data_IF_960114388797
#
_entry.id   IF_960114388797
#
_cell.length_a   1.000
_cell.length_b   1.000
_cell.length_c   1.000
_cell.angle_alpha   90.00
_cell.angle_beta   90.00
_cell.angle_gamma   90.00
#
_symmetry.space_group_name_H-M   'P 1'
#
loop_
_entity.id
_entity.type
_entity.pdbx_description
1 polymer ?
#
# COMPACT_ATOMS: atom_id res chain seq x y z
N UNK A 1 65.45 86.47 -20.96
CA UNK A 1 65.24 84.79 -21.07
C UNK A 1 66.69 84.45 -20.84
N UNK A 2 66.62 84.87 -19.55
CA UNK A 2 67.79 84.72 -18.31
C UNK A 2 67.17 83.79 -17.20
N UNK A 3 65.85 84.53 -16.37
CA UNK A 3 65.49 84.07 -15.07
C UNK A 3 64.37 83.24 -15.29
N UNK A 4 63.97 82.23 -16.43
CA UNK A 4 63.40 80.78 -16.54
C UNK A 4 63.82 79.53 -16.15
N UNK A 5 65.14 79.86 -16.51
CA UNK A 5 65.48 78.93 -16.82
C UNK A 5 66.62 78.44 -15.38
N UNK A 6 66.27 79.13 -14.19
CA UNK A 6 67.53 79.21 -13.00
C UNK A 6 65.73 78.48 -12.18
N UNK A 7 64.69 78.81 -12.19
CA UNK A 7 63.62 78.61 -11.73
C UNK A 7 63.50 77.13 -12.24
N UNK A 8 63.43 76.77 -12.96
CA UNK A 8 63.09 75.35 -13.56
C UNK A 8 64.09 74.34 -12.85
N UNK A 9 65.45 74.46 -12.89
CA UNK A 9 66.83 73.40 -12.56
C UNK A 9 66.60 73.44 -10.88
N UNK A 10 66.21 74.46 -10.11
CA UNK A 10 66.08 74.34 -8.37
C UNK A 10 64.64 73.17 -8.28
N UNK A 11 63.67 73.70 -8.97
CA UNK A 11 62.37 72.70 -8.98
C UNK A 11 62.65 71.15 -9.20
N UNK A 12 63.77 71.22 -10.28
CA UNK A 12 64.36 70.10 -10.66
C UNK A 12 64.86 69.23 -9.53
N UNK A 13 66.26 70.10 -8.90
CA UNK A 13 66.59 69.60 -8.06
C UNK A 13 65.97 69.11 -6.69
N UNK A 14 65.08 70.11 -6.21
CA UNK A 14 63.94 69.96 -5.29
C UNK A 14 63.26 68.55 -5.46
N UNK A 15 62.97 67.95 -6.74
CA UNK A 15 62.19 66.63 -7.09
C UNK A 15 62.89 65.65 -7.11
N UNK A 16 64.31 65.71 -7.52
CA UNK A 16 64.91 64.56 -7.03
C UNK A 16 65.17 64.35 -5.51
N UNK A 17 65.86 65.22 -5.13
CA UNK A 17 66.01 65.58 -3.28
C UNK A 17 64.51 64.84 -2.75
N UNK A 18 63.69 65.32 -2.98
CA UNK A 18 62.18 64.54 -2.73
C UNK A 18 61.80 63.13 -2.89
N UNK A 19 62.59 62.74 -4.31
CA UNK A 19 62.21 61.27 -4.51
C UNK A 19 63.79 60.35 -4.30
N UNK A 20 64.71 60.97 -3.45
CA UNK A 20 65.92 60.32 -3.05
C UNK A 20 65.06 60.07 -1.83
N UNK A 21 64.27 60.88 -0.84
CA UNK A 21 64.19 61.00 0.31
C UNK A 21 62.88 60.12 0.54
N UNK A 22 62.16 59.31 -0.22
CA UNK A 22 61.34 58.05 -0.58
C UNK A 22 61.68 56.62 -0.44
N UNK A 23 62.88 56.56 -1.47
CA UNK A 23 63.46 55.54 -1.23
C UNK A 23 64.54 55.42 0.23
N UNK A 24 64.39 56.15 1.01
CA UNK A 24 65.01 55.51 2.83
C UNK A 24 63.91 54.83 3.17
N UNK A 25 62.79 55.57 3.26
CA UNK A 25 61.65 55.29 4.04
C UNK A 25 60.96 53.77 4.24
N UNK A 26 61.28 52.67 2.87
CA UNK A 26 61.30 51.62 2.92
C UNK A 26 62.35 50.08 3.40
N UNK A 27 62.93 50.77 4.26
CA UNK A 27 63.92 49.69 5.72
C UNK A 27 62.95 49.31 6.48
N UNK A 28 61.86 48.73 6.12
CA UNK A 28 61.04 47.90 6.93
C UNK A 28 62.07 47.20 7.84
N UNK A 29 62.16 46.93 8.95
CA UNK A 29 62.53 45.95 10.10
C UNK A 29 62.28 44.72 9.10
N UNK A 30 62.58 43.59 9.17
CA UNK A 30 62.50 42.12 9.11
C UNK A 30 62.26 41.99 10.33
N UNK A 31 61.18 42.02 10.92
CA UNK A 31 60.43 41.58 11.77
C UNK A 31 59.92 40.07 11.25
N UNK A 32 61.01 39.20 11.85
CA UNK A 32 60.66 37.69 11.16
C UNK A 32 59.08 37.45 11.71
N UNK A 33 58.20 37.13 10.45
CA UNK A 33 57.23 36.73 10.97
C UNK A 33 57.42 35.49 11.82
N UNK A 34 57.80 35.33 13.12
CA UNK A 34 57.13 33.98 13.68
C UNK A 34 55.99 33.52 12.75
N UNK A 35 56.19 32.58 12.68
CA UNK A 35 54.97 31.59 11.63
C UNK A 35 54.51 31.34 13.17
N UNK A 36 52.92 31.32 13.93
CA UNK A 36 52.22 31.06 14.82
C UNK A 36 51.80 29.87 13.78
N UNK A 37 52.79 28.66 14.07
CA UNK A 37 51.73 27.23 14.04
C UNK A 37 50.74 27.59 14.12
N UNK A 38 49.59 26.96 13.36
CA UNK A 38 47.94 27.17 13.63
C UNK A 38 48.07 26.06 15.11
N UNK A 39 47.05 26.19 16.31
CA UNK A 39 47.04 25.55 17.27
C UNK A 39 45.67 24.77 16.98
N UNK A 40 45.83 23.76 16.66
CA UNK A 40 44.10 22.56 16.20
C UNK A 40 44.32 21.87 17.24
N UNK A 41 42.59 22.18 17.39
CA UNK A 41 42.10 21.24 18.92
C UNK A 41 41.96 19.83 17.88
N UNK A 42 42.14 19.12 19.45
CA UNK A 42 42.40 17.59 18.73
C UNK A 42 41.24 17.00 19.53
N UNK A 43 40.73 15.68 19.20
CA UNK A 43 39.82 15.00 19.71
C UNK A 43 40.29 13.30 19.93
N UNK A 44 40.09 13.00 21.16
CA UNK A 44 40.23 11.62 21.46
C UNK A 44 39.07 10.71 20.96
N UNK A 45 39.02 9.89 19.53
CA UNK A 45 38.05 9.34 19.23
C UNK A 45 38.24 7.77 20.15
N UNK A 46 36.74 7.25 20.65
CA UNK A 46 36.15 6.41 21.46
C UNK A 46 35.03 5.77 20.71
N UNK A 47 35.31 4.26 20.65
CA UNK A 47 34.64 3.54 20.03
C UNK A 47 33.43 3.60 20.50
N UNK A 48 32.24 4.17 19.68
CA UNK A 48 30.34 4.01 20.11
C UNK A 48 29.84 3.28 19.72
N UNK A 49 28.54 3.31 20.00
CA UNK A 49 27.17 2.98 19.54
C UNK A 49 26.48 4.07 19.05
N UNK A 50 26.51 3.97 17.70
CA UNK A 50 25.66 5.03 16.59
C UNK A 50 24.26 4.66 16.27
N UNK A 51 23.25 5.51 16.46
CA UNK A 51 21.54 5.05 15.65
C UNK A 51 21.48 5.55 14.50
N UNK A 52 21.69 5.07 13.30
CA UNK A 52 21.22 5.54 11.94
C UNK A 52 20.09 5.46 11.75
N UNK A 53 19.52 6.13 10.54
CA UNK A 53 18.02 5.93 10.28
C UNK A 53 18.10 5.54 9.15
N UNK A 54 17.37 4.81 8.25
CA UNK A 54 17.17 4.81 6.65
C UNK A 54 15.99 5.03 6.49
N UNK A 55 15.52 6.25 5.16
CA UNK A 55 14.40 6.73 4.75
C UNK A 55 14.03 5.88 3.32
N UNK A 56 13.05 4.71 3.77
CA UNK A 56 12.55 4.35 2.20
C UNK A 56 11.19 5.20 1.82
N UNK A 57 10.94 5.36 0.86
CA UNK A 57 10.15 5.98 0.02
C UNK A 57 8.61 5.27 0.36
N UNK A 58 7.38 5.17 0.51
CA UNK A 58 6.65 3.99 0.39
C UNK A 58 5.01 4.58 0.29
N UNK A 59 4.45 3.46 -0.63
CA UNK A 59 3.04 3.72 -0.61
C UNK A 59 2.24 2.68 0.01
N UNK A 60 1.30 3.55 0.73
CA UNK A 60 0.32 3.25 1.39
C UNK A 60 -0.94 2.50 1.07
N UNK A 61 -1.31 1.38 1.33
CA UNK A 61 -2.73 0.83 0.96
C UNK A 61 -3.24 0.13 2.28
N UNK A 62 -4.92 0.73 1.79
CA UNK A 62 -5.53 -0.61 3.18
C UNK A 62 -5.32 -1.86 3.29
N UNK A 63 -5.72 -2.00 4.62
CA UNK A 63 -5.26 -3.74 4.27
C UNK A 63 -5.68 -5.13 3.83
N UNK A 64 -7.15 -4.18 3.15
CA UNK A 64 -7.98 -4.93 1.74
C UNK A 64 -8.67 -4.02 1.29
N UNK A 65 -8.25 -3.55 -0.11
CA UNK A 65 -9.58 -2.68 -1.02
C UNK A 65 -9.95 -3.33 -1.87
N UNK A 66 -11.51 -3.32 -1.61
CA UNK A 66 -12.48 -4.53 -2.38
C UNK A 66 -13.02 -3.77 -3.26
N UNK A 67 -12.82 -4.00 -4.49
CA UNK A 67 -14.09 -3.50 -5.58
C UNK A 67 -15.31 -4.01 -6.12
N UNK A 68 -16.43 -3.11 -5.42
CA UNK A 68 -17.42 -3.77 -5.54
C UNK A 68 -18.07 -4.00 -7.02
N UNK A 69 -18.55 -4.80 -7.67
CA UNK A 69 -18.95 -4.83 -8.94
C UNK A 69 -20.49 -5.47 -8.51
N UNK A 70 -21.39 -4.98 -9.44
CA UNK A 70 -22.62 -6.04 -9.56
C UNK A 70 -22.91 -7.02 -10.38
N UNK A 71 -23.11 -8.44 -9.82
CA UNK A 71 -23.23 -9.53 -10.03
C UNK A 71 -24.88 -9.49 -11.10
N UNK A 72 -25.47 -8.36 -11.23
CA UNK A 72 -26.38 -8.76 -12.24
C UNK A 72 -26.93 -7.18 -12.71
N UNK A 73 -27.45 -7.42 -14.10
CA UNK A 73 -27.61 -6.01 -14.88
C UNK A 73 -29.10 -5.80 -14.44
N UNK A 74 -29.25 -4.09 -14.46
CA UNK A 74 -30.63 -3.33 -14.06
C UNK A 74 -30.00 -1.57 -13.68
N UNK A 75 -30.88 -1.18 -13.64
CA UNK A 75 -30.58 0.43 -12.89
C UNK A 75 -30.27 0.48 -11.43
N UNK A 76 -29.40 1.24 -11.21
CA UNK A 76 -29.73 1.69 -9.71
C UNK A 76 -30.86 2.04 -9.28
N UNK A 77 -31.72 1.96 -8.40
CA UNK A 77 -33.03 2.46 -7.88
C UNK A 77 -32.40 3.43 -6.84
N UNK A 78 -31.24 2.86 -5.64
CA UNK A 78 -30.81 3.97 -4.54
C UNK A 78 -29.68 3.30 -4.34
N UNK A 79 -29.01 4.27 -4.20
CA UNK A 79 -27.58 4.50 -3.45
C UNK A 79 -27.95 4.53 -1.50
N UNK A 80 -27.42 3.81 -0.61
CA UNK A 80 -27.89 3.68 0.57
C UNK A 80 -26.55 4.63 1.18
N UNK A 81 -25.75 4.49 0.97
CA UNK A 81 -24.33 5.02 2.00
C UNK A 81 -23.38 6.34 0.50
N UNK A 82 -22.99 7.65 1.23
CA UNK A 82 -22.37 8.30 0.54
C UNK A 82 -21.07 8.07 0.60
N UNK A 83 -20.55 8.89 -0.52
CA UNK A 83 -18.65 8.42 -0.73
C UNK A 83 -18.46 8.84 0.96
N UNK A 84 -17.16 8.48 0.91
CA UNK A 84 -15.82 8.33 2.09
C UNK A 84 -16.73 8.42 3.67
N UNK A 85 -18.05 7.63 3.53
CA UNK A 85 -18.39 6.80 4.74
C UNK A 85 -18.22 5.35 4.93
N UNK A 86 -18.49 5.53 6.46
CA UNK A 86 -18.36 4.44 6.91
C UNK A 86 -19.19 2.87 7.11
N UNK A 87 -18.62 2.11 5.94
CA UNK A 87 -19.44 1.04 6.11
C UNK A 87 -19.23 -0.52 6.63
N UNK A 88 -20.35 -1.44 7.23
CA UNK A 88 -19.80 -2.61 7.55
C UNK A 88 -20.06 -3.67 6.90
N UNK A 89 -20.12 -4.85 7.01
CA UNK A 89 -19.85 -5.88 6.11
C UNK A 89 -21.21 -6.62 6.07
N UNK A 90 -21.61 -6.73 5.01
CA UNK A 90 -22.98 -7.25 4.71
C UNK A 90 -24.14 -5.54 4.46
N UNK A 91 -23.51 -4.49 4.85
CA UNK A 91 -24.22 -2.99 4.46
C UNK A 91 -24.35 -3.00 3.12
N UNK A 92 -25.93 -2.37 2.87
CA UNK A 92 -26.28 -2.54 1.63
C UNK A 92 -25.80 -0.81 1.16
N UNK A 93 -24.88 -1.03 0.07
CA UNK A 93 -24.57 -0.72 -0.79
C UNK A 93 -24.96 0.51 -1.60
N UNK A 94 -25.59 -0.33 -2.43
CA UNK A 94 -26.51 0.33 -3.74
C UNK A 94 -28.25 -1.12 -4.25
N UNK A 95 -28.74 -0.59 -4.56
CA UNK A 95 -30.22 -1.49 -5.12
C UNK A 95 -30.72 -1.04 -6.25
N UNK A 96 -30.19 -2.44 -7.21
CA UNK A 96 -30.46 -2.27 -8.38
C UNK A 96 -32.28 -3.09 -8.60
N UNK A 97 -32.58 -2.05 -9.69
CA UNK A 97 -33.88 -2.51 -9.83
C UNK A 97 -34.42 -4.17 -10.24
N UNK A 98 -35.61 -4.38 -8.52
CA UNK A 98 -35.58 -5.54 -8.53
C UNK A 98 -36.50 -6.17 -9.08
N UNK A 99 -37.36 -6.03 -9.54
CA UNK A 99 -38.39 -6.08 -10.21
C UNK A 99 -38.65 -7.77 -11.26
N UNK A 100 -37.84 -7.07 -12.18
CA UNK A 100 -37.60 -8.34 -13.30
C UNK A 100 -37.07 -9.52 -12.46
N UNK A 101 -36.17 -9.24 -11.67
CA UNK A 101 -35.64 -10.78 -10.62
C UNK A 101 -36.89 -11.12 -9.63
N UNK A 102 -37.51 -10.53 -9.46
CA UNK A 102 -38.95 -10.50 -7.99
C UNK A 102 -39.88 -12.18 -8.94
N UNK A 103 -40.18 -11.09 -10.07
CA UNK A 103 -41.10 -11.87 -10.89
C UNK A 103 -39.96 -13.22 -11.71
N UNK A 104 -39.54 -13.33 -12.17
CA UNK A 104 -38.54 -14.93 -11.98
C UNK A 104 -38.65 -15.65 -10.79
N UNK A 105 -38.03 -15.40 -9.36
CA UNK A 105 -38.55 -15.79 -8.53
C UNK A 105 -39.91 -16.27 -8.45
N UNK A 106 -41.06 -15.46 -8.51
CA UNK A 106 -42.54 -15.72 -8.40
C UNK A 106 -42.77 -17.48 -9.58
N UNK A 107 -42.38 -16.45 -10.81
CA UNK A 107 -42.56 -17.70 -12.04
C UNK A 107 -41.88 -19.16 -11.32
N UNK A 108 -40.40 -19.38 -10.63
CA UNK A 108 -39.79 -20.25 -10.29
C UNK A 108 -40.62 -21.33 -9.08
N UNK A 109 -40.99 -19.99 -8.17
CA UNK A 109 -42.07 -20.54 -6.96
C UNK A 109 -43.29 -21.51 -7.70
N UNK A 110 -43.83 -21.14 -8.69
CA UNK A 110 -45.09 -21.54 -9.19
C UNK A 110 -44.75 -22.69 -9.44
N UNK A 111 -43.46 -22.84 -10.16
CA UNK A 111 -43.14 -24.15 -11.35
C UNK A 111 -42.56 -25.16 -10.26
N UNK A 112 -41.90 -25.37 -8.56
CA UNK A 112 -42.10 -26.02 -7.30
C UNK A 112 -43.25 -26.41 -6.78
N UNK A 113 -44.30 -25.84 -7.39
CA UNK A 113 -45.88 -26.39 -6.89
C UNK A 113 -45.93 -26.88 -7.39
N UNK A 114 -46.26 -26.69 -9.23
CA UNK A 114 -46.70 -28.15 -10.06
C UNK A 114 -45.90 -28.56 -10.37
N UNK A 115 -44.60 -29.29 -9.81
CA UNK A 115 -43.61 -30.34 -9.87
C UNK A 115 -43.97 -31.26 -8.41
N UNK A 116 -44.25 -30.29 -6.99
CA UNK A 116 -44.96 -31.27 -5.99
C UNK A 116 -46.48 -31.63 -5.97
N UNK A 117 -46.91 -31.28 -6.92
CA UNK A 117 -48.17 -31.80 -7.39
C UNK A 117 -48.55 -32.86 -8.21
N UNK A 118 -47.09 -32.80 -8.88
CA UNK A 118 -46.90 -34.17 -9.74
C UNK A 118 -46.33 -35.52 -8.90
N UNK A 119 -45.60 -34.99 -8.03
CA UNK A 119 -44.60 -36.12 -7.42
C UNK A 119 -45.80 -36.33 -6.41
N UNK A 120 -46.71 -35.70 -5.60
CA UNK A 120 -47.56 -36.19 -4.65
C UNK A 120 -48.79 -37.32 -5.60
N UNK A 121 -49.10 -36.88 -7.22
CA UNK A 121 -49.98 -37.94 -7.64
C UNK A 121 -49.19 -39.10 -8.17
N UNK A 122 -47.87 -39.02 -8.51
CA UNK A 122 -46.91 -39.95 -8.65
C UNK A 122 -46.67 -41.47 -7.72
N UNK A 123 -46.80 -40.70 -6.45
CA UNK A 123 -46.65 -41.43 -4.71
C UNK A 123 -47.76 -42.08 -4.78
N UNK A 124 -49.11 -41.53 -4.58
CA UNK A 124 -50.24 -42.11 -4.74
C UNK A 124 -50.30 -43.42 -5.81
N UNK A 125 -50.20 -43.19 -7.50
CA UNK A 125 -50.10 -44.04 -7.67
C UNK A 125 -49.15 -45.16 -7.36
N UNK A 126 -47.93 -44.93 -7.31
CA UNK A 126 -46.80 -46.06 -7.25
C UNK A 126 -47.16 -46.35 -6.06
N UNK A 127 -47.77 -45.72 -4.71
CA UNK A 127 -48.28 -46.88 -3.08
C UNK A 127 -49.53 -47.33 -3.76
N UNK A 128 -50.83 -47.13 -4.31
CA UNK A 128 -51.66 -48.04 -4.72
C UNK A 128 -51.02 -49.43 -5.65
N UNK A 129 -50.10 -49.32 -6.54
CA UNK A 129 -49.66 -50.27 -7.27
C UNK A 129 -48.86 -50.96 -6.81
N UNK A 130 -47.98 -50.27 -5.47
CA UNK A 130 -47.51 -51.68 -4.53
C UNK A 130 -48.49 -52.26 -3.73
N UNK A 131 -49.43 -51.84 -3.44
CA UNK A 131 -50.38 -52.36 -2.81
C UNK A 131 -51.21 -53.40 -2.94
N UNK A 132 -51.34 -53.78 -4.81
CA UNK A 132 -52.21 -53.97 -5.30
C UNK A 132 -51.34 -55.37 -5.91
N UNK A 133 -49.83 -54.91 -6.29
CA UNK A 133 -48.78 -56.08 -6.38
C UNK A 133 -49.07 -57.28 -5.81
N UNK A 134 -48.80 -56.55 -4.06
CA UNK A 134 -48.71 -57.61 -2.71
C UNK A 134 -49.50 -58.28 -2.81
N UNK A 135 -50.61 -58.18 -3.65
CA UNK A 135 -52.20 -59.20 -3.56
C UNK A 135 -52.30 -59.75 -4.44
N UNK A 136 -50.70 -59.64 -5.63
CA UNK A 136 -50.95 -60.68 -6.59
C UNK A 136 -52.06 -60.20 -8.19
N UNK A 137 -52.15 -59.06 -7.62
CA UNK A 137 -53.10 -57.92 -8.44
C UNK A 137 -52.92 -57.71 -9.87
N UNK A 138 -51.71 -57.22 -10.05
CA UNK A 138 -50.71 -56.61 -10.85
C UNK A 138 -49.24 -57.07 -10.82
N UNK A 139 -48.67 -57.30 -12.35
CA UNK A 139 -47.37 -57.62 -12.17
C UNK A 139 -46.43 -56.66 -11.62
N UNK A 140 -45.02 -57.54 -11.52
CA UNK A 140 -43.92 -56.64 -11.03
C UNK A 140 -43.35 -55.52 -12.09
N UNK A 141 -43.62 -55.83 -13.20
CA UNK A 141 -43.47 -54.78 -14.22
C UNK A 141 -44.07 -53.45 -14.14
N UNK A 142 -45.25 -53.47 -13.83
CA UNK A 142 -46.65 -52.19 -13.79
C UNK A 142 -46.06 -51.62 -12.65
N UNK A 143 -45.76 -52.38 -11.01
CA UNK A 143 -45.51 -51.85 -9.96
C UNK A 143 -44.02 -51.11 -10.30
N UNK A 144 -42.94 -51.15 -11.02
CA UNK A 144 -41.32 -50.75 -11.59
C UNK A 144 -42.14 -49.66 -12.68
N UNK A 145 -43.10 -49.93 -13.36
CA UNK A 145 -42.86 -48.40 -13.98
C UNK A 145 -43.72 -47.44 -13.49
N UNK A 146 -44.58 -47.59 -12.42
CA UNK A 146 -45.03 -46.87 -11.64
C UNK A 146 -43.81 -46.04 -10.74
N UNK A 147 -42.95 -46.68 -10.15
CA UNK A 147 -41.60 -46.37 -9.17
C UNK A 147 -40.99 -45.65 -10.18
N UNK A 148 -40.53 -45.71 -11.04
CA UNK A 148 -40.00 -45.00 -11.98
C UNK A 148 -40.75 -43.81 -12.74
N UNK A 149 -41.76 -43.69 -12.46
CA UNK A 149 -42.34 -42.34 -13.15
C UNK A 149 -42.20 -41.13 -11.68
N UNK A 150 -42.51 -42.02 -10.53
CA UNK A 150 -42.34 -41.61 -9.58
C UNK A 150 -40.69 -41.02 -8.91
N UNK A 151 -39.95 -42.09 -9.27
CA UNK A 151 -38.30 -40.72 -9.49
C UNK A 151 -38.11 -39.91 -10.27
N UNK A 152 -39.01 -39.78 -11.87
CA UNK A 152 -39.16 -39.06 -12.76
C UNK A 152 -39.52 -37.51 -11.94
N UNK A 153 -40.66 -37.76 -11.66
CA UNK A 153 -41.42 -37.02 -11.17
C UNK A 153 -40.85 -35.86 -9.85
N UNK A 154 -39.69 -36.83 -9.42
CA UNK A 154 -38.74 -36.13 -7.87
C UNK A 154 -37.90 -35.43 -8.26
N UNK A 155 -37.07 -36.18 -9.55
CA UNK A 155 -35.88 -35.76 -10.36
C UNK A 155 -36.47 -34.29 -11.18
N UNK A 156 -37.69 -34.24 -11.50
CA UNK A 156 -37.85 -33.19 -12.28
C UNK A 156 -38.68 -31.81 -11.00
N UNK A 157 -39.29 -32.67 -9.47
CA UNK A 157 -38.73 -31.34 -8.59
C UNK A 157 -38.05 -31.22 -7.86
N UNK A 158 -37.04 -31.88 -8.10
CA UNK A 158 -35.20 -31.03 -7.61
C UNK A 158 -34.90 -30.37 -8.42
N UNK A 159 -34.90 -30.42 -9.62
CA UNK A 159 -34.61 -29.55 -11.05
C UNK A 159 -35.37 -27.97 -10.93
N UNK A 160 -36.88 -28.29 -10.34
CA UNK A 160 -37.33 -26.87 -10.25
C UNK A 160 -36.81 -26.53 -9.06
N UNK A 161 -36.44 -26.69 -7.60
CA UNK A 161 -35.74 -26.29 -6.46
C UNK A 161 -34.58 -26.07 -6.88
N UNK A 162 -33.57 -26.44 -7.33
CA UNK A 162 -32.55 -26.02 -8.02
C UNK A 162 -32.70 -24.30 -9.13
N UNK A 163 -33.84 -24.36 -10.23
CA UNK A 163 -34.07 -23.38 -10.64
C UNK A 163 -34.84 -22.00 -9.53
N UNK A 164 -35.43 -21.84 -8.40
CA UNK A 164 -36.12 -21.57 -7.74
C UNK A 164 -34.38 -20.75 -6.98
N UNK A 165 -33.81 -21.55 -6.25
CA UNK A 165 -32.33 -21.26 -5.60
C UNK A 165 -31.92 -20.10 -6.44
N UNK A 166 -31.46 -21.00 -8.26
CA UNK A 166 -30.86 -19.54 -8.81
C UNK A 166 -31.77 -18.27 -8.80
N UNK A 167 -32.88 -18.37 -9.52
CA UNK A 167 -33.68 -16.99 -9.05
C UNK A 167 -33.61 -16.29 -8.36
N UNK A 168 -33.50 -16.86 -6.84
CA UNK A 168 -33.43 -15.89 -5.41
C UNK A 168 -32.06 -15.52 -4.93
N UNK A 169 -31.30 -16.30 -5.50
CA UNK A 169 -29.59 -15.73 -5.73
C UNK A 169 -29.79 -14.65 -6.82
N UNK A 170 -30.14 -14.26 -7.74
CA UNK A 170 -30.27 -13.53 -9.02
C UNK A 170 -31.06 -12.02 -8.00
N UNK A 171 -31.85 -12.65 -7.52
CA UNK A 171 -32.62 -11.25 -6.59
C UNK A 171 -31.90 -11.25 -5.50
N UNK A 172 -31.43 -11.78 -4.53
CA UNK A 172 -30.51 -11.06 -3.71
C UNK A 172 -29.25 -10.69 -3.70
N UNK A 173 -28.69 -10.72 -5.60
CA UNK A 173 -27.44 -9.36 -6.37
C UNK A 173 -27.90 -8.69 -6.53
N UNK A 174 -29.43 -8.20 -6.77
CA UNK A 174 -30.06 -7.08 -6.73
C UNK A 174 -30.04 -5.62 -5.36
N UNK A 175 -29.62 -6.42 -4.35
CA UNK A 175 -28.88 -5.76 -3.26
C UNK A 175 -27.25 -5.75 -3.03
N UNK A 176 -26.55 -4.84 -3.90
CA UNK A 176 -24.99 -4.37 -3.42
C UNK A 176 -24.71 -4.62 -2.02
N UNK A 177 -24.07 -5.12 -1.40
CA UNK A 177 -23.46 -5.29 -0.07
C UNK A 177 -22.03 -5.16 0.03
N UNK A 178 -21.43 -4.49 1.09
CA UNK A 178 -20.16 -4.71 1.19
C UNK A 178 -19.66 -5.83 1.60
N UNK A 179 -18.47 -6.65 1.02
CA UNK A 179 -18.19 -7.76 1.76
C UNK A 179 -17.01 -7.94 3.24
N UNK A 180 -16.89 -6.35 3.50
CA UNK A 180 -15.60 -5.80 4.57
C UNK A 180 -16.34 -4.44 5.15
N UNK A 181 -15.49 -4.56 6.75
CA UNK A 181 -15.85 -3.62 7.47
C UNK A 181 -14.93 -2.15 6.28
N UNK A 182 -14.85 -0.73 6.54
CA UNK A 182 -14.12 -0.35 5.28
C UNK A 182 -14.62 0.91 5.66
N UNK A 183 -14.04 1.77 4.35
CA UNK A 183 -14.64 2.81 4.24
C UNK A 183 -14.98 3.45 2.52
N UNK A 184 -16.21 3.39 1.83
CA UNK A 184 -17.09 3.54 1.04
C UNK A 184 -15.63 5.02 0.21
N UNK A 185 -15.00 3.92 -1.39
CA UNK A 185 -14.24 4.83 -1.87
C UNK A 185 -15.07 6.10 -2.95
N UNK A 186 -14.92 6.23 -4.41
CA UNK A 186 -15.75 7.50 -4.99
C UNK A 186 -16.98 6.42 -5.77
N UNK A 187 -17.97 7.01 -5.95
CA UNK A 187 -18.96 6.28 -6.47
C UNK A 187 -19.47 7.01 -8.16
N UNK A 188 -18.62 6.28 -9.02
CA UNK A 188 -18.76 6.75 -10.56
C UNK A 188 -20.21 7.26 -11.01
N UNK A 189 -20.83 5.96 -10.40
CA UNK A 189 -22.13 6.07 -10.89
C UNK A 189 -23.67 6.25 -10.12
N UNK A 190 -24.52 6.94 -10.21
CA UNK A 190 -25.74 7.21 -9.76
C UNK A 190 -27.31 6.76 -10.06
N UNK A 191 -27.89 7.13 -9.30
CA UNK A 191 -28.91 6.42 -9.59
C UNK A 191 -29.76 6.63 -10.75
N UNK A 192 -30.31 5.73 -11.21
CA UNK A 192 -30.77 6.03 -12.60
C UNK A 192 -29.70 5.48 -13.73
N UNK A 193 -28.13 4.97 -13.20
CA UNK A 193 -27.14 5.06 -14.51
C UNK A 193 -27.87 3.29 -14.63
N UNK A 194 -27.37 3.01 -15.55
CA UNK A 194 -27.53 1.27 -15.78
C UNK A 194 -26.36 0.70 -15.57
N UNK A 195 -26.46 -0.33 -14.87
CA UNK A 195 -24.94 -1.46 -14.55
C UNK A 195 -24.46 -2.84 -14.64
N UNK A 196 -23.78 -3.51 -15.51
CA UNK A 196 -23.35 -4.53 -15.17
C UNK A 196 -22.62 -5.83 -14.85
N UNK A 197 -22.68 -6.76 -14.33
CA UNK A 197 -21.24 -7.84 -14.23
C UNK A 197 -19.97 -7.66 -15.22
N UNK A 198 -20.30 -7.43 -16.84
CA UNK A 198 -19.24 -6.76 -17.68
C UNK A 198 -18.88 -5.78 -17.96
N UNK A 199 -19.00 -4.71 -16.54
CA UNK A 199 -18.26 -3.46 -16.87
C UNK A 199 -17.10 -3.51 -16.46
N UNK A 200 -16.16 -2.48 -17.22
CA UNK A 200 -14.66 -2.21 -16.51
C UNK A 200 -14.24 -1.89 -15.12
N UNK A 201 -15.43 -0.41 -14.95
CA UNK A 201 -15.34 0.49 -13.84
C UNK A 201 -16.13 -0.27 -12.77
N UNK A 202 -15.90 -0.29 -11.20
CA UNK A 202 -16.23 -1.05 -10.67
C UNK A 202 -17.14 -0.38 -9.81
N UNK A 203 -18.21 -0.22 -9.21
CA UNK A 203 -19.53 0.58 -8.82
C UNK A 203 -19.06 1.62 -7.36
N UNK A 204 -18.00 0.92 -6.92
CA UNK A 204 -17.55 1.41 -5.82
C UNK A 204 -15.75 0.66 -5.36
N UNK A 205 -14.84 0.96 -4.45
CA UNK A 205 -14.16 0.22 -3.74
C UNK A 205 -14.48 0.70 -2.33
N UNK A 206 -14.39 -0.40 -1.42
CA UNK A 206 -14.34 -0.28 -0.62
C UNK A 206 -13.15 -0.58 0.44
N UNK A 207 -12.50 0.47 1.15
CA UNK A 207 -11.37 0.63 1.61
C UNK A 207 -11.01 -0.34 3.23
N UNK A 208 -10.71 -0.95 3.81
CA UNK A 208 -10.48 -1.34 4.92
C UNK A 208 -8.93 -1.13 5.17
N UNK A 209 -9.24 0.27 6.04
CA UNK A 209 -8.52 1.37 6.42
C UNK A 209 -8.22 1.35 8.27
N UNK A 210 -8.37 0.15 8.61
CA UNK A 210 -8.20 0.15 10.58
C UNK A 210 -6.85 -0.02 10.57
N UNK A 211 -5.78 -1.12 9.92
CA UNK A 211 -4.17 -1.24 9.29
C UNK A 211 -3.67 -1.02 7.98
N UNK A 212 -2.52 -0.25 8.13
CA UNK A 212 -2.14 0.13 6.68
C UNK A 212 -0.89 -0.46 6.12
N UNK A 213 -0.90 -1.40 4.95
CA UNK A 213 0.67 -1.64 4.77
C UNK A 213 0.96 -0.28 4.11
N UNK A 214 2.57 -0.41 4.29
CA UNK A 214 3.80 0.64 3.69
C UNK A 214 4.05 0.16 2.91
N UNK A 215 4.43 -0.16 1.45
CA UNK A 215 4.84 -1.33 0.38
C UNK A 215 6.10 0.00 -0.10
N UNK A 216 7.51 -0.53 -0.07
CA UNK A 216 8.46 0.30 0.20
C UNK A 216 9.65 -0.97 -0.57
N UNK A 217 10.70 -0.07 -1.15
CA UNK A 217 11.55 -1.27 -2.17
C UNK A 217 12.95 -1.32 -1.27
N UNK A 218 13.96 -1.88 -1.18
CA UNK A 218 15.25 -2.34 -0.44
C UNK A 218 16.07 -2.97 -1.42
N UNK A 219 17.08 -2.00 -1.94
CA UNK A 219 18.23 -2.93 -2.58
C UNK A 219 18.70 -4.16 -2.17
N UNK A 220 19.20 -5.07 -3.03
CA UNK A 220 19.56 -6.78 -3.20
C UNK A 220 20.79 -6.26 -1.42
N UNK A 221 21.86 -5.21 -1.99
CA UNK A 221 22.72 -4.89 -1.06
C UNK A 221 22.19 -4.86 0.77
N UNK A 222 20.95 -4.33 0.46
CA UNK A 222 21.03 -3.44 2.08
C UNK A 222 20.35 -4.80 2.46
N UNK A 223 19.31 -5.58 1.60
CA UNK A 223 19.00 -7.30 2.11
C UNK A 223 20.10 -7.72 2.55
N UNK A 224 21.10 -8.15 1.74
CA UNK A 224 22.08 -9.08 2.11
C UNK A 224 22.83 -8.34 2.99
N UNK A 225 23.07 -7.37 3.88
CA UNK A 225 23.47 -6.53 4.81
C UNK A 225 23.01 -7.28 6.12
N UNK A 226 22.13 -7.16 5.94
CA UNK A 226 20.85 -7.27 6.96
C UNK A 226 21.19 -8.98 7.39
N UNK A 227 20.70 -9.59 6.17
CA UNK A 227 20.70 -11.44 6.00
C UNK A 227 21.79 -11.73 6.74
N UNK A 228 23.05 -11.26 6.36
CA UNK A 228 24.38 -11.40 7.05
C UNK A 228 24.50 -10.90 8.51
N UNK A 229 24.02 -10.50 9.11
CA UNK A 229 24.00 -9.96 10.20
C UNK A 229 23.02 -10.89 11.16
N UNK A 230 22.03 -11.84 10.67
CA UNK A 230 21.28 -12.75 11.05
C UNK A 230 21.17 -13.90 10.49
N UNK A 231 21.71 -14.93 10.61
CA UNK A 231 21.92 -16.24 9.84
C UNK A 231 20.38 -16.95 9.40
N UNK A 232 19.42 -15.99 9.22
CA UNK A 232 18.24 -17.03 8.79
C UNK A 232 17.32 -15.70 8.24
N UNK A 233 16.29 -15.81 7.04
CA UNK A 233 15.45 -15.01 6.66
C UNK A 233 14.19 -14.94 7.41
N UNK A 234 13.56 -16.06 8.12
CA UNK A 234 12.61 -16.12 9.31
C UNK A 234 12.41 -15.45 10.14
N UNK A 235 13.93 -15.30 10.92
CA UNK A 235 14.75 -14.63 11.85
C UNK A 235 15.02 -13.22 11.99
N UNK A 236 14.79 -12.74 11.04
CA UNK A 236 15.34 -11.48 10.30
C UNK A 236 14.10 -10.75 11.05
N UNK A 237 13.07 -11.25 10.53
CA UNK A 237 11.51 -10.44 10.87
C UNK A 237 11.23 -10.11 12.23
N UNK A 238 11.35 -11.30 12.49
CA UNK A 238 11.24 -11.37 14.60
C UNK A 238 12.56 -10.42 15.10
N UNK A 239 13.42 -9.97 14.61
CA UNK A 239 14.75 -8.83 15.19
C UNK A 239 14.61 -7.55 14.87
N UNK A 240 13.92 -7.74 13.83
CA UNK A 240 13.82 -5.85 13.25
C UNK A 240 13.13 -5.46 14.21
N UNK A 241 13.79 -4.37 14.56
CA UNK A 241 13.08 -2.90 15.04
C UNK A 241 11.49 -2.15 14.66
N UNK A 242 11.34 -1.93 15.61
CA UNK A 242 9.71 -1.43 15.03
C UNK A 242 10.55 0.01 13.98
N UNK A 243 9.53 0.19 13.03
CA UNK A 243 9.68 1.40 12.08
C UNK A 243 8.94 2.66 12.28
N UNK A 244 9.29 3.61 11.82
CA UNK A 244 8.47 4.77 12.41
C UNK A 244 7.99 4.93 11.16
N UNK A 245 7.04 6.19 10.51
CA UNK A 245 7.02 6.67 9.16
C UNK A 245 6.67 8.02 9.45
N UNK A 246 6.98 8.82 8.54
CA UNK A 246 7.22 10.11 7.81
C UNK A 246 5.54 9.80 6.67
N UNK A 247 4.70 11.03 6.89
CA UNK A 247 3.39 11.05 6.09
C UNK A 247 4.57 12.39 4.52
N UNK A 248 3.37 12.15 4.01
CA UNK A 248 4.19 13.20 2.73
C UNK A 248 4.13 14.34 3.08
N UNK A 249 3.43 15.03 4.04
CA UNK A 249 3.98 16.37 4.92
C UNK A 249 5.32 16.72 5.51
N UNK A 250 5.84 15.36 5.49
CA UNK A 250 7.22 15.52 6.32
C UNK A 250 7.06 15.59 7.89
N UNK A 251 5.93 14.98 8.49
CA UNK A 251 5.73 15.28 9.84
C UNK A 251 5.43 13.52 10.05
N UNK A 252 6.18 13.36 11.27
CA UNK A 252 6.49 11.81 12.02
C UNK A 252 5.10 11.44 11.93
N UNK A 253 4.75 10.30 11.69
CA UNK A 253 3.25 9.38 12.42
C UNK A 253 3.48 8.81 13.48
N UNK A 254 2.40 9.39 14.23
CA UNK A 254 1.96 8.75 15.75
C UNK A 254 2.45 7.38 16.03
N UNK A 255 2.20 6.43 15.39
CA UNK A 255 2.11 4.85 14.99
C UNK A 255 3.30 4.13 15.07
N UNK A 256 3.62 3.61 15.87
CA UNK A 256 4.75 2.53 15.00
C UNK A 256 4.53 1.19 14.31
N UNK A 257 4.89 1.16 13.71
CA UNK A 257 4.95 -0.04 12.34
C UNK A 257 5.91 -1.47 12.76
N UNK A 258 5.30 -2.33 12.49
CA UNK A 258 6.55 -3.87 12.44
C UNK A 258 6.68 -3.94 11.21
N UNK A 259 7.70 -4.71 10.63
CA UNK A 259 7.68 -5.30 8.67
C UNK A 259 7.18 -6.33 9.13
N UNK A 260 6.31 -7.12 8.37
CA UNK A 260 5.74 -8.30 8.25
C UNK A 260 6.36 -9.16 7.18
N UNK A 261 6.82 -8.50 5.95
CA UNK A 261 7.05 -9.27 4.79
C UNK A 261 8.00 -8.60 4.18
N UNK A 262 8.91 -9.66 3.71
CA UNK A 262 10.22 -9.26 2.66
C UNK A 262 10.00 -9.99 1.69
N UNK A 263 9.72 -9.74 0.34
CA UNK A 263 9.15 -10.73 -0.66
C UNK A 263 10.59 -11.28 -1.11
N UNK A 264 10.48 -12.71 -1.04
CA UNK A 264 11.84 -13.45 -1.68
C UNK A 264 11.80 -13.98 -3.46
N UNK A 265 11.18 -12.74 -3.87
CA UNK A 265 11.46 -12.38 -5.67
C UNK A 265 12.12 -10.86 -5.64
N UNK A 266 12.91 -11.14 -6.46
CA UNK A 266 13.83 -9.72 -6.72
C UNK A 266 13.34 -9.31 -7.95
N UNK A 267 12.98 -8.23 -7.70
CA UNK A 267 12.82 -7.27 -9.39
C UNK A 267 14.19 -7.27 -10.36
N UNK A 268 13.86 -8.28 -11.54
CA UNK A 268 14.89 -7.72 -12.43
C UNK A 268 15.16 -6.45 -12.94
N UNK A 269 14.49 -5.86 -12.80
CA UNK A 269 14.72 -5.00 -13.56
C UNK A 269 14.90 -3.08 -12.54
N UNK A 270 14.89 -3.52 -11.63
CA UNK A 270 15.18 -2.40 -10.23
C UNK A 270 16.28 -2.96 -9.13
N UNK A 271 16.41 -4.45 -9.40
CA UNK A 271 17.75 -5.03 -8.44
C UNK A 271 16.62 -4.93 -6.97
N UNK A 272 15.89 -5.01 -6.45
CA UNK A 272 15.13 -4.10 -5.50
C UNK A 272 14.37 -5.27 -5.20
N UNK A 273 14.15 -5.75 -3.69
CA UNK A 273 13.29 -6.59 -3.04
C UNK A 273 11.91 -5.42 -2.44
N UNK A 274 10.74 -5.71 -2.47
CA UNK A 274 9.38 -5.42 -2.37
C UNK A 274 9.60 -5.47 -0.38
N UNK A 275 9.62 -4.81 0.34
CA UNK A 275 9.05 -5.03 1.40
C UNK A 275 7.81 -4.43 2.25
N UNK A 276 6.64 -5.10 2.86
CA UNK A 276 5.55 -4.78 3.10
C UNK A 276 6.00 -4.31 4.88
N UNK A 277 5.30 -3.06 5.51
CA UNK A 277 5.78 -2.90 7.19
C UNK A 277 4.02 -2.26 7.02
N UNK A 278 3.02 -3.14 8.47
CA UNK A 278 1.90 -2.55 9.09
C UNK A 278 2.04 -1.89 9.83
N UNK A 279 1.26 -0.71 9.90
CA UNK A 279 0.28 0.28 10.53
C UNK A 279 -0.67 0.44 11.19
N UNK A 280 -0.63 0.51 12.35
CA UNK A 280 -2.41 1.11 13.22
C UNK A 280 -2.76 2.53 12.42
N UNK A 281 -3.84 2.48 11.87
CA UNK A 281 -5.07 3.80 11.97
C UNK A 281 -5.86 4.27 12.43
N UNK A 282 -5.94 4.26 13.63
CA UNK A 282 -6.61 4.90 15.00
C UNK A 282 -7.63 5.51 14.34
N UNK A 283 -7.12 6.60 13.96
CA UNK A 283 -7.20 8.54 13.53
C UNK A 283 -7.67 8.84 12.06
N UNK A 284 -7.90 7.45 11.02
CA UNK A 284 -8.12 7.15 10.26
C UNK A 284 -7.04 8.39 9.33
N UNK A 285 -5.56 8.99 9.34
CA UNK A 285 -5.11 9.72 8.69
C UNK A 285 -4.42 9.31 7.67
N UNK A 286 -3.93 8.02 7.73
CA UNK A 286 -3.55 7.54 6.37
C UNK A 286 -4.69 6.65 5.49
N UNK A 287 -4.33 6.81 3.98
CA UNK A 287 -5.36 6.39 2.92
C UNK A 287 -4.58 5.35 2.10
N UNK A 288 -5.65 4.83 1.48
CA UNK A 288 -5.16 3.51 0.52
C UNK A 288 -4.78 4.79 -1.05
N UNK A 289 -3.15 4.90 -1.73
CA UNK A 289 -3.22 5.49 -2.37
C UNK A 289 -2.25 6.50 -2.13
N UNK A 290 -2.08 6.53 -0.18
CA UNK A 290 -1.34 7.72 -0.02
C UNK A 290 0.53 7.22 0.04
N UNK A 291 1.31 8.52 0.06
CA UNK A 291 2.66 8.12 0.08
C UNK A 291 3.08 8.57 1.01
N UNK A 292 4.69 8.28 1.54
CA UNK A 292 5.45 8.80 3.03
C UNK A 292 6.43 8.53 2.92
N UNK A 293 7.32 8.41 3.65
CA UNK A 293 9.02 7.51 4.14
C UNK A 293 8.54 6.87 5.21
N UNK A 294 9.19 5.47 5.36
CA UNK A 294 9.08 4.24 6.25
C UNK A 294 10.29 4.61 7.21
N UNK A 295 10.92 4.71 8.34
CA UNK A 295 12.34 4.95 8.81
C UNK A 295 12.60 4.11 9.57
N UNK A 296 13.72 3.12 8.76
CA UNK A 296 14.19 1.49 10.00
C UNK A 296 15.29 2.51 10.54
N UNK A 297 15.38 2.26 12.15
CA UNK A 297 16.53 2.38 12.67
C UNK A 297 17.34 1.25 12.62
N UNK A 298 18.73 1.84 12.73
CA UNK A 298 19.66 0.76 12.32
C UNK A 298 20.87 0.83 13.49
N UNK A 299 21.51 -0.35 14.14
CA UNK A 299 22.26 0.55 15.01
C UNK A 299 23.97 -0.10 14.92
N UNK A 300 25.09 0.73 14.54
CA UNK A 300 26.19 0.30 14.24
C UNK A 300 27.27 0.18 15.42
N UNK A 301 27.96 -0.98 15.94
CA UNK A 301 28.24 -1.25 17.14
C UNK A 301 29.97 -0.90 17.12
N UNK A 302 30.56 -0.08 18.16
CA UNK A 302 31.98 -0.40 18.31
C UNK A 302 32.33 0.45 16.64
N UNK A 303 32.21 1.77 16.55
CA UNK A 303 32.43 2.46 15.39
C UNK A 303 33.37 4.15 16.07
N UNK A 304 33.82 4.56 15.22
CA UNK A 304 34.53 5.47 15.69
C UNK A 304 33.63 6.70 15.12
N UNK A 305 33.68 7.86 15.44
CA UNK A 305 32.82 9.01 14.99
C UNK A 305 33.58 10.03 14.72
N UNK A 306 33.44 10.41 13.74
CA UNK A 306 34.46 11.95 13.34
C UNK A 306 33.27 12.84 13.13
N UNK A 307 33.81 14.10 13.65
CA UNK A 307 32.81 15.20 13.61
C UNK A 307 33.11 15.75 11.92
N UNK A 308 32.09 16.00 11.18
CA UNK A 308 32.39 16.17 9.66
C UNK A 308 33.68 17.65 9.49
N UNK A 309 33.45 18.14 10.29
CA UNK A 309 34.64 19.58 10.67
C UNK A 309 35.94 19.16 10.41
N UNK A 310 36.33 17.99 11.36
CA UNK A 310 37.65 17.18 11.17
C UNK A 310 38.17 16.79 10.01
N UNK A 311 37.08 16.23 8.99
CA UNK A 311 37.11 16.13 7.71
C UNK A 311 37.34 16.45 6.86
N UNK A 312 38.77 16.18 5.28
CA UNK A 312 38.08 17.13 4.50
C UNK A 312 38.36 16.23 3.18
N UNK A 313 37.61 16.53 2.13
CA UNK A 313 37.34 16.21 0.94
C UNK A 313 38.25 15.89 -0.40
N UNK A 314 39.41 15.00 -0.89
CA UNK A 314 39.86 14.94 -1.92
C UNK A 314 39.87 14.04 -2.56
N UNK A 315 39.72 14.32 -4.04
CA UNK A 315 38.92 13.15 -4.95
C UNK A 315 38.00 12.30 -4.67
N UNK A 316 36.67 12.98 -4.12
CA UNK A 316 35.94 11.61 -3.66
C UNK A 316 36.16 11.28 -2.24
N UNK A 317 37.25 11.63 -1.83
CA UNK A 317 37.44 10.56 -0.45
C UNK A 317 37.99 11.31 0.49
N UNK A 318 37.32 10.89 1.90
CA UNK A 318 37.28 11.68 2.95
C UNK A 318 38.49 11.58 4.00
N UNK A 319 39.32 12.48 4.09
CA UNK A 319 40.55 12.19 4.90
C UNK A 319 40.34 12.62 5.95
N UNK A 320 41.00 12.16 7.23
CA UNK A 320 41.51 12.93 8.77
C UNK A 320 42.55 13.27 8.84
N UNK A 321 43.30 14.00 9.67
CA UNK A 321 44.15 14.02 9.97
C UNK A 321 44.54 13.28 11.81
N UNK A 322 45.45 11.94 11.98
CA UNK A 322 45.87 11.61 12.99
C UNK A 322 46.99 12.24 13.96
N UNK A 323 46.88 12.32 14.55
CA UNK A 323 48.32 13.25 15.95
C UNK A 323 49.03 12.14 16.56
N UNK A 324 50.06 11.74 16.44
CA UNK A 324 50.48 10.69 17.16
C UNK A 324 51.16 11.39 18.68
#
# INVERSE_FOLDING_TARGET
>A
MKIEKLKMTRMHNLFIIALSAMCVACGGKNQGRQQTVPEFAVITLQPETVKLTSAYPATFKGRQDVEIRPNVSGFITKLCVDEGSSVQKGQTLFVIDPVQYEEAVNVAKAAVEVAKANVATAELTAKNKRQLEQKNIISKFDLQTAENALASSEAALAQAKAQLTNAEKNLSYTQVTSPVNGVMGKVPFRVGSLVSPSMTTPLTTVSDISEMYAYFSMTEKQLLDLIRQDSTSSKILEKMPPVSLTTADGRPYSQQGKIETISEVIDQTTGSVSVRATFSNPQRLLRSGGTGSVIIPSQLQNVLVVPQKATYELQDKRFVFVVD
#
